data_IF_910713604437
#
_entry.id   IF_910713604437
#
_cell.length_a   1.000
_cell.length_b   1.000
_cell.length_c   1.000
_cell.angle_alpha   90.00
_cell.angle_beta   90.00
_cell.angle_gamma   90.00
#
_symmetry.space_group_name_H-M   'P 1'
#
loop_
_entity.id
_entity.type
_entity.pdbx_description
1 polymer ?
#
# COMPACT_ATOMS: atom_id res chain seq x y z
N UNK A 1 14.15 -7.13 -20.81
CA UNK A 1 12.53 -6.88 -21.27
C UNK A 1 12.32 -6.47 -19.84
N UNK A 2 11.36 -5.41 -20.51
CA UNK A 2 9.84 -4.95 -19.55
C UNK A 2 9.14 -6.07 -18.63
N UNK A 3 8.42 -5.19 -17.55
CA UNK A 3 7.41 -6.08 -17.01
C UNK A 3 6.29 -6.54 -17.69
N UNK A 4 6.04 -5.61 -18.88
CA UNK A 4 5.06 -6.10 -19.71
C UNK A 4 5.71 -6.97 -20.76
N UNK A 5 6.44 -7.23 -21.16
CA UNK A 5 7.32 -7.81 -22.15
C UNK A 5 7.30 -9.27 -21.59
N UNK A 6 7.84 -9.31 -20.70
CA UNK A 6 7.74 -10.67 -19.75
C UNK A 6 6.41 -11.21 -19.91
N UNK A 7 4.99 -10.73 -19.25
CA UNK A 7 3.73 -11.02 -19.45
C UNK A 7 3.25 -11.60 -20.75
N UNK A 8 3.41 -10.36 -21.61
CA UNK A 8 2.96 -10.20 -23.13
C UNK A 8 3.94 -11.81 -23.61
N UNK A 9 4.99 -12.08 -23.66
CA UNK A 9 5.44 -13.24 -24.71
C UNK A 9 5.05 -14.34 -23.15
N UNK A 10 4.96 -14.33 -21.75
CA UNK A 10 4.34 -15.61 -21.37
C UNK A 10 2.82 -16.39 -21.93
N UNK A 11 1.84 -15.46 -22.45
CA UNK A 11 0.78 -15.15 -23.11
C UNK A 11 0.74 -15.85 -24.77
N UNK A 12 2.09 -15.96 -24.95
CA UNK A 12 2.08 -16.47 -26.91
C UNK A 12 2.26 -18.27 -26.98
N UNK A 13 1.82 -18.57 -28.09
CA UNK A 13 1.88 -19.56 -27.64
C UNK A 13 3.36 -20.71 -27.49
N UNK A 14 4.11 -19.14 -28.13
CA UNK A 14 5.59 -19.85 -27.80
C UNK A 14 6.64 -20.16 -26.45
N UNK A 15 5.47 -19.07 -25.57
CA UNK A 15 5.70 -18.92 -24.31
C UNK A 15 7.11 -18.11 -24.22
N UNK A 16 7.88 -17.96 -23.17
CA UNK A 16 8.85 -17.36 -22.28
C UNK A 16 10.15 -18.45 -21.61
N UNK A 17 11.11 -18.17 -21.76
CA UNK A 17 12.31 -18.15 -20.68
C UNK A 17 12.36 -17.31 -19.19
N UNK A 18 11.87 -16.25 -19.64
CA UNK A 18 11.82 -14.71 -18.73
C UNK A 18 10.53 -15.22 -17.54
N UNK A 19 10.24 -15.26 -16.38
CA UNK A 19 9.14 -14.64 -15.72
C UNK A 19 9.22 -13.16 -15.27
N UNK A 20 8.01 -12.81 -15.39
CA UNK A 20 7.48 -11.89 -14.33
C UNK A 20 7.03 -12.24 -12.93
N UNK A 21 7.32 -11.53 -12.42
CA UNK A 21 8.16 -11.64 -10.69
C UNK A 21 7.04 -10.43 -9.62
N UNK A 22 6.09 -10.87 -9.01
CA UNK A 22 5.37 -9.70 -8.01
C UNK A 22 5.49 -10.24 -6.95
N UNK A 23 5.13 -9.45 -5.96
CA UNK A 23 4.92 -9.62 -4.08
C UNK A 23 3.24 -10.34 -3.92
N UNK A 24 3.02 -11.28 -3.45
CA UNK A 24 1.54 -11.49 -3.06
C UNK A 24 1.47 -10.52 -2.06
N UNK A 25 -0.36 -10.07 -1.98
CA UNK A 25 -0.38 -9.64 -0.90
C UNK A 25 0.10 -8.07 -0.91
N UNK A 26 0.62 -7.51 -1.91
CA UNK A 26 1.71 -6.26 -1.92
C UNK A 26 1.62 -5.20 -1.00
N UNK A 27 0.12 -4.97 -0.87
CA UNK A 27 -0.23 -3.73 0.25
C UNK A 27 -0.05 -3.88 1.53
N UNK A 28 0.01 -5.60 2.43
CA UNK A 28 0.59 -5.90 3.68
C UNK A 28 2.02 -5.38 3.43
N UNK A 29 2.49 -6.19 2.49
CA UNK A 29 4.19 -5.80 2.18
C UNK A 29 4.29 -4.14 2.19
N UNK A 30 3.82 -3.03 1.62
CA UNK A 30 3.75 -2.01 1.72
C UNK A 30 4.11 -1.40 2.79
N UNK A 31 2.59 -1.37 3.31
CA UNK A 31 2.13 -1.17 5.21
C UNK A 31 3.43 -1.25 5.94
N UNK A 32 4.39 -2.71 5.45
CA UNK A 32 5.03 -2.70 6.68
C UNK A 32 6.39 -2.63 6.58
N UNK A 33 6.85 -2.22 5.22
CA UNK A 33 8.11 -1.59 5.13
C UNK A 33 7.92 -0.24 4.26
N UNK A 34 7.27 0.62 4.86
CA UNK A 34 6.56 2.09 4.12
C UNK A 34 8.01 2.57 4.05
N UNK A 35 8.93 3.17 5.28
CA UNK A 35 9.31 3.83 5.29
C UNK A 35 10.70 3.29 4.34
N UNK A 36 10.80 2.09 4.04
CA UNK A 36 12.21 1.62 3.39
C UNK A 36 11.59 1.34 2.13
N UNK A 37 10.49 1.64 1.65
CA UNK A 37 10.02 1.60 0.51
C UNK A 37 10.12 2.86 -0.34
N UNK A 38 9.66 3.99 0.51
CA UNK A 38 9.46 5.64 -0.19
C UNK A 38 9.78 6.50 1.17
N UNK A 39 9.99 7.43 0.62
CA UNK A 39 10.06 8.92 1.50
C UNK A 39 8.84 9.65 1.80
N UNK A 40 8.03 8.97 1.46
CA UNK A 40 6.66 9.65 1.10
C UNK A 40 6.17 9.38 2.65
N UNK A 41 5.45 10.55 3.28
CA UNK A 41 4.20 10.26 4.28
C UNK A 41 3.64 9.16 4.16
N UNK A 42 3.40 8.54 5.11
CA UNK A 42 2.79 7.29 5.09
C UNK A 42 0.74 7.31 4.78
N UNK A 43 0.44 8.66 5.27
CA UNK A 43 -0.98 8.92 5.09
C UNK A 43 -0.90 9.57 3.41
N UNK A 44 -0.41 9.16 2.65
CA UNK A 44 -0.28 9.46 0.99
C UNK A 44 -0.91 8.31 0.44
N UNK A 45 -1.02 7.10 1.35
CA UNK A 45 -1.97 5.72 0.71
C UNK A 45 -3.28 6.18 0.94
N UNK A 46 -3.25 6.94 2.35
CA UNK A 46 -5.34 7.46 2.17
C UNK A 46 -5.41 8.70 1.16
N UNK A 47 -4.33 9.84 0.18
CA UNK A 47 -4.59 10.85 -0.29
C UNK A 47 -5.49 10.93 -1.64
N UNK A 48 -6.22 11.65 -1.23
CA UNK A 48 -7.50 11.77 -2.53
C UNK A 48 -6.76 12.26 -3.89
N UNK A 49 -5.71 12.68 -3.97
CA UNK A 49 -4.69 13.57 -4.70
C UNK A 49 -3.70 12.23 -5.58
N UNK A 50 -4.33 12.44 -7.01
CA UNK A 50 -3.75 11.91 -7.96
C UNK A 50 -1.88 11.62 -7.65
N UNK A 51 -1.41 12.85 -7.68
CA UNK A 51 -0.27 13.16 -7.81
C UNK A 51 0.38 12.52 -6.64
N UNK A 52 0.18 12.43 -5.21
CA UNK A 52 0.49 11.70 -4.06
C UNK A 52 0.64 10.47 -4.30
N UNK A 53 -0.68 9.83 -4.78
CA UNK A 53 -0.67 8.65 -4.84
C UNK A 53 0.17 7.98 -6.03
N UNK A 54 0.36 8.78 -7.28
CA UNK A 54 1.85 8.53 -7.80
C UNK A 54 2.61 8.62 -7.59
N UNK A 55 3.29 9.56 -6.74
CA UNK A 55 4.56 9.55 -6.24
C UNK A 55 5.16 8.04 -5.53
N UNK A 56 4.35 7.75 -4.31
CA UNK A 56 4.59 6.67 -3.54
C UNK A 56 5.25 5.42 -4.30
N UNK A 57 3.50 5.55 -5.05
CA UNK A 57 3.73 4.29 -6.27
C UNK A 57 5.06 3.84 -7.06
N UNK A 58 5.07 4.78 -7.09
CA UNK A 58 6.81 5.35 -8.21
C UNK A 58 8.17 4.33 -7.43
N UNK A 59 8.26 5.31 -6.14
CA UNK A 59 9.26 4.65 -5.52
C UNK A 59 9.02 2.65 -4.95
N UNK A 60 8.05 2.53 -4.51
CA UNK A 60 7.69 1.31 -4.22
C UNK A 60 7.65 0.59 -5.43
N UNK A 61 7.64 0.85 -6.89
CA UNK A 61 7.56 -0.33 -8.16
C UNK A 61 8.87 -0.55 -7.98
N UNK A 62 9.91 1.12 -7.76
CA UNK A 62 11.25 1.20 -8.47
C UNK A 62 12.01 0.04 -7.64
N UNK A 63 11.82 0.77 -5.95
CA UNK A 63 12.40 0.03 -4.90
C UNK A 63 12.24 -1.69 -4.99
N UNK A 64 10.80 -2.37 -5.35
CA UNK A 64 11.17 -3.43 -4.94
C UNK A 64 10.82 -4.46 -6.32
N UNK A 65 11.48 -3.73 -7.31
CA UNK A 65 11.92 -4.30 -8.86
C UNK A 65 10.77 -5.01 -9.53
N UNK A 66 9.26 -5.10 -9.11
CA UNK A 66 8.37 -6.15 -9.38
C UNK A 66 7.85 -5.72 -10.92
N UNK A 67 7.69 -6.61 -11.77
CA UNK A 67 6.77 -6.43 -13.02
C UNK A 67 5.84 -5.99 -13.17
N UNK A 68 5.18 -5.77 -12.14
CA UNK A 68 3.64 -4.88 -12.38
C UNK A 68 3.03 -4.57 -10.92
N UNK A 69 2.49 -4.28 -10.45
CA UNK A 69 1.61 -3.94 -9.76
C UNK A 69 0.06 -3.20 -9.49
N UNK A 70 -0.83 -3.73 -8.48
CA UNK A 70 -1.75 -3.62 -8.17
C UNK A 70 -2.30 -2.22 -8.45
N UNK A 71 -3.13 -1.45 -9.25
CA UNK A 71 -3.64 -0.52 -9.09
C UNK A 71 -5.32 -0.41 -8.54
N UNK A 72 -5.06 0.62 -7.70
CA UNK A 72 -5.89 0.61 -6.61
C UNK A 72 -7.31 1.26 -6.75
N UNK A 73 -8.72 0.86 -6.04
CA UNK A 73 -9.76 1.28 -6.70
C UNK A 73 -9.51 2.41 -5.67
N UNK A 74 -10.06 3.92 -6.99
CA UNK A 74 -9.97 5.13 -6.41
C UNK A 74 -11.76 5.54 -6.31
N UNK A 75 -11.61 6.26 -5.41
CA UNK A 75 -12.57 7.13 -4.86
C UNK A 75 -12.93 8.30 -5.99
N UNK A 76 -14.50 8.29 -6.55
CA UNK A 76 -14.81 8.81 -7.56
C UNK A 76 -14.57 10.23 -7.34
N UNK A 77 -14.60 11.20 -8.54
CA UNK A 77 -13.85 12.27 -8.58
C UNK A 77 -14.83 13.52 -8.19
N UNK A 78 -16.19 13.29 -7.50
CA UNK A 78 -16.91 13.80 -7.08
C UNK A 78 -16.66 14.23 -5.33
N UNK A 79 -16.07 12.98 -5.03
CA UNK A 79 -15.77 12.35 -3.17
C UNK A 79 -14.47 13.21 -3.26
N UNK A 80 -13.38 12.85 -4.27
CA UNK A 80 -12.13 13.46 -4.35
C UNK A 80 -11.61 14.93 -4.00
N UNK A 81 -12.77 15.59 -4.53
CA UNK A 81 -12.67 17.22 -5.17
C UNK A 81 -13.04 17.54 -3.43
N UNK A 82 -14.01 16.93 -2.38
CA UNK A 82 -15.06 17.05 -1.37
C UNK A 82 -14.04 16.44 0.08
N UNK A 83 -12.69 15.28 -0.38
CA UNK A 83 -11.80 14.97 0.76
C UNK A 83 -10.70 15.34 0.45
N UNK A 84 -10.01 16.13 1.82
CA UNK A 84 -8.66 16.40 1.81
C UNK A 84 -7.99 15.88 3.20
N UNK A 85 -6.84 15.98 3.04
CA UNK A 85 -6.04 15.38 4.37
C UNK A 85 -5.12 16.90 4.67
N UNK A 86 -5.36 16.78 6.52
CA UNK A 86 -4.63 18.16 6.69
C UNK A 86 -3.62 17.76 7.39
N UNK A 87 -2.38 18.23 7.84
CA UNK A 87 -1.66 17.76 8.96
C UNK A 87 -1.14 18.88 9.85
N UNK A 88 -1.99 18.14 11.08
CA UNK A 88 -2.18 19.46 12.48
C UNK A 88 -0.61 19.09 13.40
N UNK A 89 -0.31 19.08 14.12
CA UNK A 89 0.42 18.82 15.54
C UNK A 89 1.23 17.54 14.57
N UNK A 90 1.81 17.39 13.47
CA UNK A 90 2.30 15.97 13.05
C UNK A 90 1.00 14.94 12.63
N UNK A 91 0.46 15.29 13.18
CA UNK A 91 -1.68 14.33 12.83
C UNK A 91 -2.00 14.55 11.84
N UNK A 92 -2.52 13.29 10.96
CA UNK A 92 -2.85 13.51 9.39
C UNK A 92 -4.33 12.93 9.93
N UNK A 93 -4.87 14.21 9.49
CA UNK A 93 -6.81 14.16 9.67
C UNK A 93 -7.17 14.33 8.26
N UNK A 94 -8.55 13.40 8.02
CA UNK A 94 -9.23 13.32 6.74
C UNK A 94 -10.43 14.27 7.25
N UNK A 95 -10.61 15.18 6.30
CA UNK A 95 -11.48 15.96 6.58
C UNK A 95 -12.46 16.15 5.17
N UNK A 96 -14.13 16.06 5.55
CA UNK A 96 -14.98 16.16 4.26
C UNK A 96 -15.57 17.45 4.28
N UNK A 97 -15.20 18.15 3.40
CA UNK A 97 -15.87 19.57 3.52
C UNK A 97 -16.82 19.72 3.25
N UNK A 98 -17.80 18.42 2.31
CA UNK A 98 -19.02 18.82 2.86
C UNK A 98 -20.00 19.17 3.57
N UNK A 99 -19.20 17.97 4.59
CA UNK A 99 -20.03 17.70 6.01
C UNK A 99 -19.24 18.76 7.51
N UNK A 100 -17.81 18.69 6.70
CA UNK A 100 -17.02 19.29 7.98
C UNK A 100 -16.69 17.91 9.01
N UNK A 101 -17.03 16.43 8.65
CA UNK A 101 -16.56 15.29 9.65
C UNK A 101 -14.95 15.65 9.40
N UNK A 102 -14.64 15.10 10.20
CA UNK A 102 -12.56 14.92 10.41
C UNK A 102 -12.57 13.52 11.15
N UNK A 103 -11.88 12.90 10.96
CA UNK A 103 -11.10 12.06 10.88
C UNK A 103 -10.01 11.50 11.38
N UNK A 104 -9.40 11.19 12.19
CA UNK A 104 -7.96 10.91 12.74
C UNK A 104 -7.19 9.84 11.85
N UNK A 105 -6.38 9.98 11.02
CA UNK A 105 -5.62 8.63 10.17
C UNK A 105 -4.36 8.13 11.47
N UNK A 106 -4.67 7.27 11.05
CA UNK A 106 -3.54 6.40 12.56
C UNK A 106 -2.87 5.20 11.62
N UNK A 107 -1.43 5.58 11.95
CA UNK A 107 -0.56 5.03 11.13
C UNK A 107 -1.03 3.12 11.06
N UNK A 108 -0.76 2.59 10.36
CA UNK A 108 -1.57 1.32 10.19
C UNK A 108 0.04 -0.04 11.26
N UNK A 109 -0.74 -0.79 11.91
CA UNK A 109 0.35 -1.61 12.89
C UNK A 109 1.28 -2.71 11.83
N UNK A 110 2.20 -2.93 12.02
CA UNK A 110 2.77 -4.08 11.60
C UNK A 110 2.26 -5.27 12.23
N UNK A 111 1.95 -6.21 11.18
CA UNK A 111 1.57 -7.34 11.65
C UNK A 111 0.99 -8.04 10.87
N UNK A 112 0.43 -9.31 11.35
CA UNK A 112 -0.46 -10.12 10.57
C UNK A 112 -1.66 -9.67 10.44
N UNK A 113 -2.35 -9.84 9.58
CA UNK A 113 -3.92 -9.37 9.14
C UNK A 113 -4.94 -10.46 9.50
N UNK A 114 -6.29 -9.77 9.64
CA UNK A 114 -7.22 -10.72 9.31
C UNK A 114 -8.39 -9.99 8.76
N UNK A 115 -9.47 -10.58 8.31
CA UNK A 115 -10.37 -9.62 7.36
C UNK A 115 -11.18 -8.53 8.20
N UNK A 116 -11.15 -8.72 9.50
CA UNK A 116 -12.31 -7.73 10.12
C UNK A 116 -10.84 -6.51 10.99
N UNK A 117 -9.79 -6.44 9.97
CA UNK A 117 -9.35 -5.32 10.41
C UNK A 117 -8.18 -5.58 11.79
N UNK A 118 -7.92 -6.58 12.33
CA UNK A 118 -7.61 -6.86 13.62
C UNK A 118 -6.28 -7.54 12.76
N UNK A 119 -5.05 -7.34 14.05
CA UNK A 119 -3.61 -7.98 14.19
C UNK A 119 -3.67 -8.91 14.50
N UNK A 120 -3.49 -10.52 13.96
CA UNK A 120 -3.49 -11.79 14.68
C UNK A 120 -2.12 -11.94 14.96
N UNK A 121 -1.10 -11.62 14.47
CA UNK A 121 0.38 -11.80 15.07
C UNK A 121 1.18 -10.55 15.40
N UNK A 122 0.82 -10.92 16.65
CA UNK A 122 1.66 -9.94 18.01
C UNK A 122 3.13 -10.70 18.50
N UNK A 123 4.36 -9.23 18.15
CA UNK A 123 5.44 -10.64 18.33
C UNK A 123 5.33 -10.84 20.08
N UNK A 124 5.36 -12.39 20.41
CA UNK A 124 5.37 -12.63 21.70
C UNK A 124 6.23 -12.13 22.98
N UNK A 125 6.56 -11.58 23.64
CA UNK A 125 7.13 -11.12 24.36
C UNK A 125 8.37 -12.27 24.67
N UNK A 126 7.58 -13.65 24.79
CA UNK A 126 8.34 -14.32 25.34
C UNK A 126 7.69 -16.05 24.22
N UNK A 127 8.97 -16.33 23.88
CA UNK A 127 8.60 -17.62 22.96
C UNK A 127 8.06 -18.66 24.32
N UNK A 128 6.89 -19.48 23.39
CA UNK A 128 6.22 -20.70 24.48
C UNK A 128 7.28 -22.00 24.84
N UNK A 129 7.00 -21.94 26.23
CA UNK A 129 7.83 -23.19 26.44
C UNK A 129 7.60 -24.63 26.06
N UNK A 130 8.74 -25.11 25.36
CA UNK A 130 7.81 -26.57 24.79
C UNK A 130 8.31 -27.36 25.87
N UNK A 131 6.71 -28.27 25.99
CA UNK A 131 6.46 -29.74 27.22
C UNK A 131 6.88 -30.22 26.41
N UNK A 132 8.07 -30.75 27.02
CA UNK A 132 8.69 -32.14 26.58
C UNK A 132 7.85 -33.42 26.73
#
# INVERSE_FOLDING_TARGET
>A
MTGREKIEAALTPTGTTSFAAVICYEGIYIRDHWDELTGSPWWYQEAPELERQLAWRRDVINRTGQDWFVLPTIAPRSERENVAIRVLGGQAIRVDRRSGAEELLVRPEIGGWNPMGEVESVRPEHLPVRKR
#
